data_IF_400057396416
#
_entry.id   IF_400057396416
#
_cell.length_a   1.000
_cell.length_b   1.000
_cell.length_c   1.000
_cell.angle_alpha   90.00
_cell.angle_beta   90.00
_cell.angle_gamma   90.00
#
_symmetry.space_group_name_H-M   'P 1'
#
loop_
_entity.id
_entity.type
_entity.pdbx_description
1 polymer ?
#
# COMPACT_ATOMS: atom_id res chain seq x y z
N UNK A 1 4.14 20.48 24.69
CA UNK A 1 3.46 19.20 25.80
C UNK A 1 4.69 19.75 27.16
N UNK A 2 3.67 19.65 28.23
CA UNK A 2 4.63 19.88 29.49
C UNK A 2 4.76 18.34 29.90
N UNK A 3 5.60 17.04 29.93
CA UNK A 3 5.79 16.15 31.28
C UNK A 3 6.63 14.86 30.11
N UNK A 4 7.31 15.45 29.21
CA UNK A 4 8.36 14.14 28.86
C UNK A 4 9.84 14.34 29.40
N UNK A 5 9.85 13.79 30.74
CA UNK A 5 10.82 13.95 31.42
C UNK A 5 12.31 13.75 30.47
N UNK A 6 13.45 14.38 30.36
CA UNK A 6 14.53 14.03 29.62
C UNK A 6 15.73 13.06 30.08
N UNK A 7 14.71 12.37 30.71
CA UNK A 7 15.79 11.33 32.02
C UNK A 7 15.58 9.64 31.36
N UNK A 8 14.56 9.72 30.31
CA UNK A 8 14.48 8.36 29.43
C UNK A 8 14.79 8.44 28.45
N UNK A 9 15.42 9.87 27.96
CA UNK A 9 15.69 9.08 26.26
C UNK A 9 16.86 8.90 26.10
N UNK A 10 17.09 7.63 25.92
CA UNK A 10 17.70 6.82 25.33
C UNK A 10 18.46 7.56 23.68
N UNK A 11 17.68 8.25 23.41
CA UNK A 11 17.83 8.45 21.95
C UNK A 11 18.30 9.86 22.05
N UNK A 12 18.73 10.56 21.48
CA UNK A 12 19.48 12.11 21.11
C UNK A 12 17.90 12.65 20.62
N UNK A 13 17.83 13.77 20.91
CA UNK A 13 16.57 14.15 20.75
C UNK A 13 16.78 14.90 18.79
N UNK A 14 17.85 14.78 18.34
CA UNK A 14 17.86 14.89 16.92
C UNK A 14 17.37 14.29 16.68
N UNK A 15 17.40 13.05 16.71
CA UNK A 15 16.98 11.66 16.00
C UNK A 15 15.26 11.61 16.26
N UNK A 16 15.19 11.77 17.86
CA UNK A 16 13.36 12.00 18.15
C UNK A 16 12.91 13.01 16.52
N UNK A 17 13.44 14.48 16.82
CA UNK A 17 13.03 15.22 15.57
C UNK A 17 12.82 14.54 14.03
N UNK A 18 14.31 13.90 13.75
CA UNK A 18 14.37 13.51 12.81
C UNK A 18 12.89 12.49 12.47
N UNK A 19 12.60 11.26 13.32
CA UNK A 19 11.73 10.31 13.10
C UNK A 19 10.47 10.70 13.04
N UNK A 20 9.78 11.73 13.76
CA UNK A 20 8.66 12.98 13.82
C UNK A 20 8.59 13.57 12.51
N UNK A 21 10.00 14.05 11.46
CA UNK A 21 10.21 14.62 10.99
C UNK A 21 9.54 13.64 9.11
N UNK A 22 10.28 12.20 9.37
CA UNK A 22 10.15 11.23 8.07
C UNK A 22 8.41 10.82 8.24
N UNK A 23 7.82 10.57 9.80
CA UNK A 23 6.65 10.12 9.69
C UNK A 23 5.98 11.36 9.13
N UNK A 24 5.91 12.74 9.11
CA UNK A 24 5.45 13.64 8.88
C UNK A 24 5.08 13.43 7.48
N UNK A 25 6.51 13.12 6.60
CA UNK A 25 6.71 13.02 5.30
C UNK A 25 5.68 12.38 4.03
N UNK A 26 5.45 11.30 5.56
CA UNK A 26 4.33 10.34 4.78
C UNK A 26 3.00 10.76 4.31
N UNK A 27 2.85 10.49 2.63
CA UNK A 27 1.20 10.73 1.73
C UNK A 27 0.01 9.85 1.81
N UNK A 28 -0.92 10.08 1.88
CA UNK A 28 -1.42 8.98 1.88
C UNK A 28 -2.52 8.90 0.53
N UNK A 29 -1.86 7.71 0.05
CA UNK A 29 -2.56 7.22 -1.07
C UNK A 29 -3.65 7.11 -1.08
N UNK A 30 -4.54 6.67 -0.68
CA UNK A 30 -5.40 6.41 -0.18
C UNK A 30 -6.54 7.27 -1.10
N UNK A 31 -6.38 8.62 -0.01
CA UNK A 31 -6.88 9.80 -0.87
C UNK A 31 -6.62 10.46 -1.72
N UNK A 32 -5.32 10.48 -2.42
CA UNK A 32 -5.39 10.46 -3.73
C UNK A 32 -6.04 9.88 -4.95
N UNK A 33 -6.19 8.54 -4.35
CA UNK A 33 -6.72 7.75 -5.62
C UNK A 33 -8.08 7.94 -5.96
N UNK A 34 -8.65 8.14 -4.50
CA UNK A 34 -9.75 8.49 -4.31
C UNK A 34 -10.35 9.87 -4.94
N UNK A 35 -10.22 10.51 -4.41
CA UNK A 35 -9.69 12.35 -4.99
C UNK A 35 -9.57 11.95 -6.57
N UNK A 36 -8.80 11.47 -7.35
CA UNK A 36 -8.09 11.30 -8.72
C UNK A 36 -9.50 10.61 -8.95
N UNK A 37 -9.88 9.31 -8.98
CA UNK A 37 -11.44 8.60 -9.45
C UNK A 37 -12.28 9.35 -9.69
N UNK A 38 -12.81 10.11 -8.47
CA UNK A 38 -13.80 11.18 -8.27
C UNK A 38 -13.91 12.09 -9.31
N UNK A 39 -12.61 12.48 -9.71
CA UNK A 39 -12.01 13.77 -10.70
C UNK A 39 -12.11 13.45 -12.26
N UNK A 40 -12.56 11.73 -12.34
CA UNK A 40 -12.30 10.89 -13.43
C UNK A 40 -11.20 11.39 -14.32
N UNK A 41 -9.90 11.28 -13.25
CA UNK A 41 -8.28 11.78 -13.76
C UNK A 41 -7.32 10.64 -13.21
N UNK A 42 -7.87 9.50 -12.71
CA UNK A 42 -7.29 8.15 -12.32
C UNK A 42 -6.26 7.45 -13.63
N UNK A 43 -6.67 7.87 -14.54
CA UNK A 43 -6.41 6.66 -15.98
C UNK A 43 -5.26 7.99 -16.77
N UNK A 44 -5.69 8.72 -16.41
CA UNK A 44 -4.68 9.95 -17.24
C UNK A 44 -3.19 9.78 -16.38
N UNK A 45 -2.23 10.25 -17.91
CA UNK A 45 -0.46 10.42 -17.43
C UNK A 45 -0.18 11.02 -16.31
N UNK A 46 -1.00 11.45 -15.70
CA UNK A 46 -0.61 12.58 -14.59
C UNK A 46 -1.11 11.67 -13.22
N UNK A 47 -2.46 11.56 -13.20
CA UNK A 47 -2.82 10.23 -12.34
C UNK A 47 -2.07 9.36 -12.25
N UNK A 48 -1.85 8.38 -12.97
CA UNK A 48 -0.46 7.14 -12.63
C UNK A 48 0.39 7.94 -12.76
N UNK A 49 1.33 8.81 -12.80
CA UNK A 49 2.55 9.40 -12.83
C UNK A 49 2.44 9.80 -11.04
N UNK A 50 1.34 9.97 -10.60
CA UNK A 50 0.84 10.53 -9.12
C UNK A 50 1.12 9.10 -8.12
N UNK A 51 0.23 7.80 -8.86
CA UNK A 51 0.35 7.25 -8.22
C UNK A 51 1.56 5.89 -8.03
N UNK A 52 2.60 6.29 -9.21
CA UNK A 52 3.76 5.84 -9.38
C UNK A 52 4.60 6.53 -8.41
N UNK A 53 4.46 7.77 -8.36
CA UNK A 53 5.65 8.63 -7.40
C UNK A 53 4.85 8.45 -5.52
N UNK A 54 3.55 8.07 -5.24
CA UNK A 54 3.12 7.42 -4.13
C UNK A 54 3.56 6.67 -3.86
N UNK A 55 4.06 5.33 -4.66
CA UNK A 55 4.44 4.30 -3.77
C UNK A 55 5.96 3.97 -3.98
N UNK A 56 6.55 4.70 -4.68
CA UNK A 56 7.90 5.41 -4.53
C UNK A 56 8.10 5.77 -3.15
N UNK A 57 7.50 6.43 -2.96
CA UNK A 57 7.43 7.49 -1.64
C UNK A 57 7.25 6.89 -0.30
N UNK A 58 6.07 5.42 -0.23
CA UNK A 58 6.16 4.78 0.50
C UNK A 58 7.63 3.52 0.97
N UNK A 59 8.14 3.43 -0.12
CA UNK A 59 9.27 2.62 -0.16
C UNK A 59 10.23 3.55 0.22
N UNK A 60 10.91 4.55 -0.01
CA UNK A 60 11.28 5.93 0.18
C UNK A 60 11.14 6.03 1.56
N UNK A 61 9.91 6.39 2.25
CA UNK A 61 9.99 6.20 3.52
C UNK A 61 9.88 5.12 4.55
N UNK A 62 9.72 3.67 4.18
CA UNK A 62 10.50 2.79 4.80
C UNK A 62 12.03 2.88 5.06
N UNK A 63 12.32 2.61 3.96
CA UNK A 63 14.19 3.04 3.95
C UNK A 63 14.45 4.37 5.11
N UNK A 64 14.00 5.16 5.15
CA UNK A 64 14.43 6.29 5.71
C UNK A 64 14.07 6.52 6.97
N UNK A 65 13.01 5.09 7.72
CA UNK A 65 12.57 5.11 8.96
C UNK A 65 13.21 4.13 9.40
N UNK A 66 14.13 3.36 8.21
CA UNK A 66 14.91 2.11 9.06
C UNK A 66 15.98 2.52 9.41
N UNK A 67 16.40 3.50 8.43
CA UNK A 67 17.88 4.25 8.93
C UNK A 67 17.79 4.38 10.21
N UNK A 68 16.56 5.83 10.29
CA UNK A 68 16.67 6.20 11.93
C UNK A 68 16.10 5.41 12.78
N UNK A 69 15.77 4.30 12.42
CA UNK A 69 15.59 3.18 14.08
C UNK A 69 16.39 2.39 13.58
N UNK A 70 17.15 2.12 12.53
CA UNK A 70 18.73 1.43 13.02
C UNK A 70 19.70 2.80 13.82
N UNK A 71 20.18 3.59 13.80
CA UNK A 71 20.59 4.55 14.59
C UNK A 71 20.52 4.97 15.99
N UNK A 72 19.07 4.41 16.16
CA UNK A 72 18.61 4.58 17.79
C UNK A 72 18.87 2.69 18.44
N UNK A 73 18.80 1.82 17.70
CA UNK A 73 18.70 0.97 18.04
C UNK A 73 19.55 -0.33 16.87
N UNK A 74 20.74 -0.72 17.47
CA UNK A 74 21.68 -1.77 16.28
C UNK A 74 21.17 -2.97 15.98
N UNK A 75 20.15 -3.41 16.78
CA UNK A 75 19.69 -4.40 16.37
C UNK A 75 19.36 -4.00 14.53
N UNK A 76 18.72 -3.19 14.23
CA UNK A 76 18.04 -2.78 13.35
C UNK A 76 19.01 -2.95 11.73
N UNK A 77 19.33 -3.94 11.01
CA UNK A 77 20.26 -3.76 9.77
C UNK A 77 19.20 -3.17 8.54
N UNK A 78 19.77 -2.09 8.38
CA UNK A 78 19.27 -1.29 7.16
C UNK A 78 19.74 -2.02 5.77
N UNK A 79 20.53 -2.91 5.70
CA UNK A 79 20.81 -3.77 4.60
C UNK A 79 19.77 -5.20 4.34
N UNK A 80 19.36 -5.48 5.40
CA UNK A 80 18.17 -7.01 5.58
C UNK A 80 17.63 -5.84 4.88
N UNK A 81 16.66 -4.66 5.51
CA UNK A 81 15.37 -4.59 4.96
C UNK A 81 15.54 -3.79 3.43
N UNK A 82 16.94 -3.57 2.97
CA UNK A 82 16.73 -2.66 1.42
C UNK A 82 16.68 -4.28 1.03
N UNK A 83 17.66 -5.76 1.21
CA UNK A 83 17.32 -6.80 0.77
C UNK A 83 16.29 -7.14 0.72
N UNK A 84 15.53 -7.47 1.67
CA UNK A 84 13.86 -7.75 1.55
C UNK A 84 12.80 -6.77 0.54
N UNK A 85 13.15 -5.57 0.54
CA UNK A 85 12.65 -4.89 -0.63
C UNK A 85 12.68 -5.56 -1.71
N UNK A 86 14.46 -5.55 -2.22
CA UNK A 86 14.44 -5.85 -3.79
C UNK A 86 14.54 -7.57 -3.59
N UNK A 87 13.82 -8.47 -2.77
CA UNK A 87 13.41 -9.89 -2.88
C UNK A 87 11.90 -9.94 -3.19
N UNK A 88 11.11 -8.69 -2.76
CA UNK A 88 10.15 -8.48 -2.81
C UNK A 88 9.72 -8.14 -4.22
N UNK A 89 10.34 -7.16 -5.35
CA UNK A 89 10.26 -6.99 -6.62
C UNK A 89 10.50 -8.21 -7.34
N UNK A 90 11.93 -8.41 -7.11
CA UNK A 90 12.26 -10.18 -7.52
C UNK A 90 10.75 -11.40 -7.96
N UNK A 91 10.44 -11.22 -6.19
CA UNK A 91 9.19 -12.17 -6.67
C UNK A 91 7.65 -11.98 -6.96
N UNK A 92 7.13 -10.79 -6.62
CA UNK A 92 6.23 -9.92 -7.30
C UNK A 92 6.40 -10.41 -9.19
N UNK A 93 7.66 -9.86 -9.33
CA UNK A 93 7.96 -10.46 -11.12
C UNK A 93 7.65 -11.43 -11.49
N UNK A 94 8.33 -12.55 -10.45
CA UNK A 94 8.37 -13.99 -10.81
C UNK A 94 6.90 -14.63 -10.56
N UNK A 95 5.94 -14.29 -9.75
CA UNK A 95 4.65 -14.50 -9.10
C UNK A 95 3.75 -14.12 -10.28
N UNK A 96 4.27 -13.10 -10.42
CA UNK A 96 3.28 -12.06 -12.14
C UNK A 96 3.10 -12.59 -13.13
N UNK A 97 4.64 -12.83 -13.54
CA UNK A 97 4.31 -13.65 -14.91
C UNK A 97 3.88 -15.27 -14.85
N UNK A 98 4.20 -15.89 -13.25
CA UNK A 98 3.72 -17.57 -13.24
C UNK A 98 1.53 -17.18 -12.88
N UNK A 99 1.37 -16.04 -12.91
CA UNK A 99 0.39 -15.54 -12.78
C UNK A 99 -0.65 -15.18 -13.88
N UNK A 100 0.19 -14.70 -14.25
CA UNK A 100 -0.18 -14.17 -16.18
C UNK A 100 -0.27 -15.30 -16.88
N UNK A 101 0.49 -15.87 -16.68
CA UNK A 101 0.79 -17.46 -17.92
C UNK A 101 -0.19 -18.44 -17.79
N UNK A 102 -0.73 -18.37 -16.51
CA UNK A 102 -2.09 -19.38 -15.95
C UNK A 102 -3.18 -18.90 -15.85
N UNK A 103 -3.59 -18.05 -15.95
CA UNK A 103 -4.41 -16.87 -16.16
C UNK A 103 -4.96 -16.89 -17.44
N UNK A 104 -4.01 -16.54 -18.42
CA UNK A 104 -4.33 -16.39 -19.49
C UNK A 104 -4.56 -17.79 -20.44
N UNK A 105 -4.21 -18.65 -20.10
CA UNK A 105 -4.12 -20.03 -20.20
C UNK A 105 -5.85 -20.76 -19.74
N UNK A 106 -6.10 -20.59 -18.47
CA UNK A 106 -7.06 -20.77 -17.59
C UNK A 106 -8.18 -19.63 -18.49
N UNK A 107 -8.50 -18.92 -18.70
CA UNK A 107 -9.37 -17.86 -19.27
C UNK A 107 -9.70 -18.09 -20.87
N UNK A 108 -9.14 -19.08 -21.77
CA UNK A 108 -8.77 -19.94 -23.14
C UNK A 108 -9.78 -20.85 -22.76
N UNK A 109 -9.81 -21.74 -21.61
CA UNK A 109 -10.23 -23.04 -21.31
C UNK A 109 -11.68 -22.91 -20.68
N UNK A 110 -11.99 -21.98 -20.29
CA UNK A 110 -13.24 -21.53 -19.50
C UNK A 110 -14.39 -20.69 -20.25
N UNK A 111 -15.02 -21.07 -20.70
CA UNK A 111 -15.94 -19.97 -21.41
C UNK A 111 -16.82 -19.75 -20.26
N UNK A 112 -17.50 -20.35 -19.27
CA UNK A 112 -18.50 -20.45 -18.28
C UNK A 112 -18.43 -20.02 -17.15
N UNK A 113 -17.55 -18.78 -16.43
CA UNK A 113 -17.37 -18.67 -15.07
C UNK A 113 -17.08 -16.92 -15.27
N UNK A 114 -18.28 -16.11 -15.52
CA UNK A 114 -17.44 -14.21 -15.67
C UNK A 114 -16.99 -13.83 -14.58
N UNK A 115 -17.79 -14.32 -13.23
CA UNK A 115 -17.43 -14.08 -11.81
C UNK A 115 -16.53 -14.55 -11.17
N UNK A 116 -16.39 -16.00 -11.31
CA UNK A 116 -14.73 -16.50 -11.18
C UNK A 116 -13.47 -15.53 -11.47
N UNK A 117 -13.59 -14.67 -12.47
CA UNK A 117 -12.31 -14.13 -12.48
C UNK A 117 -12.16 -12.88 -11.64
N UNK A 118 -13.37 -12.28 -11.29
CA UNK A 118 -13.39 -11.45 -10.70
C UNK A 118 -12.73 -11.72 -8.92
N UNK A 119 -13.49 -12.65 -8.96
CA UNK A 119 -12.83 -13.19 -7.27
C UNK A 119 -11.70 -13.68 -7.36
N UNK A 120 -10.93 -14.65 -8.49
CA UNK A 120 -9.78 -14.97 -8.40
C UNK A 120 -8.10 -13.87 -8.43
N UNK A 121 -8.90 -12.74 -9.09
CA UNK A 121 -8.10 -11.14 -9.13
C UNK A 121 -8.44 -10.93 -7.97
N UNK A 122 -9.23 -10.87 -7.01
CA UNK A 122 -9.25 -10.26 -5.74
C UNK A 122 -8.58 -10.71 -4.53
N UNK A 123 -8.46 -12.19 -4.64
CA UNK A 123 -7.74 -13.08 -3.86
C UNK A 123 -6.18 -13.42 -4.54
N UNK A 124 -6.00 -13.03 -5.76
CA UNK A 124 -4.72 -12.68 -5.58
C UNK A 124 -4.33 -11.03 -5.25
N UNK A 125 -5.18 -10.18 -5.59
CA UNK A 125 -4.81 -8.74 -5.04
C UNK A 125 -4.08 -8.86 -3.54
N UNK A 126 -5.40 -9.65 -2.61
CA UNK A 126 -5.29 -9.58 -1.35
C UNK A 126 -3.68 -10.62 -0.93
N UNK A 127 -3.80 -11.60 -1.73
CA UNK A 127 -2.38 -12.47 -1.62
C UNK A 127 -1.36 -11.92 -1.35
N UNK A 128 -1.12 -10.77 -2.83
CA UNK A 128 0.22 -9.94 -2.71
C UNK A 128 0.57 -9.26 -1.74
N UNK A 129 -0.75 -8.47 -1.20
CA UNK A 129 -1.06 -7.37 -0.22
C UNK A 129 0.04 -8.08 0.67
N UNK A 130 -1.03 -9.29 1.25
CA UNK A 130 -0.53 -9.42 3.11
C UNK A 130 1.02 -10.50 2.67
N UNK A 131 1.40 -10.86 1.85
CA UNK A 131 3.00 -11.12 1.66
C UNK A 131 3.35 -9.98 1.26
N UNK A 132 3.54 -9.20 0.69
CA UNK A 132 4.26 -7.56 0.93
C UNK A 132 4.79 -7.44 2.10
N UNK A 133 3.07 -7.45 2.87
CA UNK A 133 3.33 -6.91 4.46
C UNK A 133 4.32 -7.92 5.37
N UNK A 134 3.77 -9.20 5.43
CA UNK A 134 4.05 -10.32 6.39
C UNK A 134 5.49 -10.86 6.63
N UNK A 135 5.65 -10.82 4.66
CA UNK A 135 7.16 -11.56 4.82
C UNK A 135 8.20 -10.52 4.16
N UNK A 136 7.73 -9.42 3.74
CA UNK A 136 9.09 -8.49 3.18
C UNK A 136 9.22 -7.40 4.10
N UNK A 137 8.11 -6.93 4.58
CA UNK A 137 7.66 -5.98 5.49
C UNK A 137 7.61 -4.37 4.63
N UNK A 138 7.17 -4.56 3.14
CA UNK A 138 6.44 -3.54 2.16
C UNK A 138 5.40 -3.37 2.55
N UNK A 139 5.09 -1.72 2.36
CA UNK A 139 3.65 -1.56 2.59
C UNK A 139 3.12 -2.27 1.57
N UNK A 140 1.48 -2.95 1.97
CA UNK A 140 0.24 -3.72 1.57
C UNK A 140 -0.49 -3.28 0.58
N UNK A 141 -0.46 -2.30 0.23
CA UNK A 141 -1.23 -1.47 -0.79
C UNK A 141 0.19 -1.45 -2.03
N UNK A 142 1.96 -1.44 -1.93
CA UNK A 142 2.67 -1.83 -2.92
C UNK A 142 2.39 -3.28 -3.83
N UNK A 143 1.83 -4.21 -2.78
CA UNK A 143 1.49 -5.69 -3.28
C UNK A 143 0.33 -5.61 -4.09
N UNK A 144 -0.66 -4.99 -3.70
CA UNK A 144 -1.21 -4.57 -4.38
C UNK A 144 -1.95 -3.92 -4.93
N UNK A 145 -1.51 -3.03 -5.28
CA UNK A 145 -1.27 -2.23 -6.76
C UNK A 145 -0.32 -3.19 -7.64
N UNK A 146 0.76 -3.90 -7.20
CA UNK A 146 1.59 -4.56 -8.40
C UNK A 146 0.59 -6.06 -9.06
N UNK A 147 -0.55 -6.54 -7.91
CA UNK A 147 -1.33 -7.34 -8.96
C UNK A 147 -2.15 -6.70 -9.61
N UNK A 148 -2.50 -5.64 -9.17
CA UNK A 148 -3.78 -4.92 -10.04
C UNK A 148 -2.85 -4.39 -11.52
N UNK A 149 -1.52 -4.36 -11.30
CA UNK A 149 -0.54 -3.88 -12.51
C UNK A 149 -0.46 -5.32 -13.53
N UNK A 150 -0.69 -6.33 -12.94
CA UNK A 150 -0.39 -7.67 -13.91
C UNK A 150 -1.98 -8.14 -14.47
N UNK A 151 -2.68 -7.79 -13.09
CA UNK A 151 -3.87 -7.78 -14.01
C UNK A 151 -4.64 -7.16 -15.15
N UNK A 152 -3.95 -5.54 -15.44
CA UNK A 152 -4.32 -4.55 -15.84
C UNK A 152 -4.70 -5.32 -17.34
N UNK A 153 -3.04 -6.38 -17.52
CA UNK A 153 -2.55 -6.33 -18.90
C UNK A 153 -3.32 -7.74 -19.35
N UNK A 154 -4.18 -8.17 -18.69
CA UNK A 154 -5.23 -9.17 -19.10
C UNK A 154 -6.45 -8.82 -19.96
N UNK A 155 -6.79 -9.51 -21.08
CA UNK A 155 -8.31 -9.19 -22.21
C UNK A 155 -9.99 -8.60 -21.31
N UNK A 156 -9.40 -9.22 -19.84
CA UNK A 156 -10.49 -9.08 -19.19
C UNK A 156 -10.70 -7.61 -18.15
N UNK A 157 -9.19 -7.08 -18.11
CA UNK A 157 -9.41 -5.95 -17.15
C UNK A 157 -10.45 -4.87 -17.10
N UNK A 158 -10.91 -4.54 -18.43
CA UNK A 158 -12.11 -3.77 -18.02
C UNK A 158 -13.83 -4.27 -17.05
N UNK A 159 -13.78 -5.97 -17.41
CA UNK A 159 -14.53 -6.46 -16.50
C UNK A 159 -14.41 -6.85 -15.50
N UNK A 160 -13.46 -6.79 -14.90
CA UNK A 160 -12.97 -7.24 -13.55
C UNK A 160 -12.49 -5.58 -12.78
N UNK A 161 -12.23 -4.96 -13.50
CA UNK A 161 -12.00 -3.20 -12.72
C UNK A 161 -13.30 -3.19 -12.62
N UNK A 162 -14.74 -3.36 -13.76
CA UNK A 162 -15.86 -2.54 -12.90
C UNK A 162 -16.64 -3.52 -11.96
N UNK A 163 -16.20 -4.60 -11.11
CA UNK A 163 -16.14 -5.08 -10.47
C UNK A 163 -15.94 -4.49 -9.24
N UNK A 164 -14.77 -4.10 -8.85
CA UNK A 164 -14.07 -3.83 -7.88
C UNK A 164 -14.59 -2.15 -7.88
N UNK A 165 -14.69 -1.62 -8.75
CA UNK A 165 -15.11 -0.28 -8.63
C UNK A 165 -16.57 -0.53 -8.11
N UNK A 166 -17.51 -1.40 -8.26
CA UNK A 166 -18.79 -1.56 -7.67
C UNK A 166 -18.51 -1.88 -6.32
N UNK A 167 -17.84 -2.63 -5.94
CA UNK A 167 -17.17 -3.14 -4.18
C UNK A 167 -16.49 -2.59 -3.70
N UNK A 168 -16.18 -1.69 -4.10
CA UNK A 168 -14.82 -0.45 -3.61
C UNK A 168 -16.08 0.45 -3.20
N UNK A 169 -16.91 0.95 -4.21
CA UNK A 169 -17.68 2.04 -3.45
C UNK A 169 -19.05 1.56 -2.61
N UNK A 170 -19.68 0.60 -2.37
CA UNK A 170 -20.55 0.17 -1.91
C UNK A 170 -20.37 -0.64 -0.76
N UNK A 171 -18.81 -1.04 -0.46
CA UNK A 171 -18.72 -1.55 1.26
C UNK A 171 -17.23 -1.14 1.25
N UNK A 172 -16.04 -0.59 0.47
CA UNK A 172 -14.98 -0.76 0.81
C UNK A 172 -14.57 0.32 1.61
N UNK A 173 -15.28 1.62 0.48
CA UNK A 173 -14.79 3.14 0.78
C UNK A 173 -15.65 3.66 2.21
N UNK A 174 -16.96 3.06 2.38
CA UNK A 174 -17.72 3.27 3.66
C UNK A 174 -17.46 2.75 4.82
N UNK A 175 -16.80 1.57 4.49
CA UNK A 175 -16.01 0.77 5.83
C UNK A 175 -14.67 1.56 6.30
N UNK A 176 -14.36 1.93 5.27
CA UNK A 176 -12.97 2.53 5.55
C UNK A 176 -13.14 3.91 6.29
N UNK A 177 -13.68 4.82 5.72
CA UNK A 177 -13.92 6.07 6.41
C UNK A 177 -14.94 5.68 8.06
N UNK A 178 -15.96 4.70 8.02
CA UNK A 178 -16.12 4.64 9.65
C UNK A 178 -14.74 4.38 10.21
N UNK A 179 -14.44 3.63 9.85
CA UNK A 179 -13.28 3.12 10.52
C UNK A 179 -12.15 3.94 11.42
N UNK A 180 -12.16 5.08 10.41
CA UNK A 180 -11.49 5.97 10.66
C UNK A 180 -11.86 7.52 11.57
N UNK A 181 -13.09 7.41 11.15
CA UNK A 181 -14.33 8.31 12.28
C UNK A 181 -14.36 7.45 13.45
N UNK A 182 -14.20 6.18 13.95
CA UNK A 182 -14.34 5.82 15.44
C UNK A 182 -12.42 5.64 15.91
N UNK A 183 -11.75 5.80 15.04
CA UNK A 183 -10.39 5.66 15.67
C UNK A 183 -10.06 7.56 15.89
N UNK A 184 -11.05 7.70 15.91
CA UNK A 184 -10.64 9.79 15.88
C UNK A 184 -11.09 9.76 17.58
N UNK A 185 -9.88 10.09 18.57
CA UNK A 185 -10.27 10.56 19.74
C UNK A 185 -10.06 12.15 19.24
N UNK A 186 -11.59 12.55 19.47
CA UNK A 186 -11.51 14.14 19.43
C UNK A 186 -11.18 14.62 20.86
N UNK A 187 -10.20 15.59 21.07
CA UNK A 187 -9.50 16.21 22.66
C UNK A 187 -10.76 16.94 22.91
N UNK A 188 -10.62 16.55 23.98
CA UNK A 188 -12.22 17.73 24.66
C UNK A 188 -11.41 19.15 24.62
N UNK A 189 -12.58 19.36 23.70
CA UNK A 189 -12.61 20.83 23.14
C UNK A 189 -13.71 21.53 24.37
N UNK A 190 -13.36 21.17 25.57
CA UNK A 190 -14.13 21.83 26.96
C UNK A 190 -12.94 23.45 26.80
N UNK A 191 -13.20 24.43 25.93
CA UNK A 191 -13.14 25.37 26.40
C UNK A 191 -12.66 26.42 27.51
N UNK A 192 -11.79 27.14 28.02
CA UNK A 192 -11.78 27.79 28.75
C UNK A 192 -11.97 29.19 27.77
#
# INVERSE_FOLDING_TARGET
MPGVSDADASCSVVLQNAFIGVILTATSVSITVETLKEMGKLKTHSGNAILGAAIIDDILGIVALTIITSLADESVNVAVVLLKVVLFFVFAGVVGFVFYKFYKKWIESADRGRHRHAIIAFVFCLLMSYVAEAWFGVADITGAYIAGLIISNTERSEFIQSRFDTLSFLLLSPVFFASIGLKVELPNMTGT
#
